data_IF_954696382728
#
_entry.id   IF_954696382728
#
_cell.length_a   1.000
_cell.length_b   1.000
_cell.length_c   1.000
_cell.angle_alpha   90.00
_cell.angle_beta   90.00
_cell.angle_gamma   90.00
#
_symmetry.space_group_name_H-M   'P 1'
#
loop_
_entity.id
_entity.type
_entity.pdbx_description
1 polymer ?
#
# COMPACT_ATOMS: atom_id res chain seq x y z
N UNK A 1 -19.46 1.41 -14.95
CA UNK A 1 -19.56 1.29 -13.26
C UNK A 1 -17.96 0.80 -12.98
N UNK A 2 -17.66 2.42 -13.13
CA UNK A 2 -15.94 2.30 -12.91
C UNK A 2 -15.45 1.27 -11.19
N UNK A 3 -14.96 0.24 -11.45
CA UNK A 3 -14.44 -0.89 -10.27
C UNK A 3 -13.46 -0.12 -9.58
N UNK A 4 -13.88 0.77 -8.75
CA UNK A 4 -13.39 1.68 -7.95
C UNK A 4 -12.18 0.53 -7.04
N UNK A 5 -10.66 0.37 -7.15
CA UNK A 5 -10.13 -0.07 -6.28
C UNK A 5 -9.63 0.23 -5.05
N UNK A 6 -9.77 -0.15 -4.08
CA UNK A 6 -8.99 0.32 -2.70
C UNK A 6 -7.95 -0.43 -2.37
N UNK A 7 -6.92 0.43 -1.95
CA UNK A 7 -5.68 0.17 -1.61
C UNK A 7 -5.53 0.59 -0.04
N UNK A 8 -4.97 -0.41 0.93
CA UNK A 8 -4.56 0.18 2.25
C UNK A 8 -2.67 0.47 1.91
N UNK A 9 -2.17 1.11 2.11
CA UNK A 9 -0.90 1.08 2.12
C UNK A 9 -0.36 1.68 3.59
N UNK A 10 0.45 0.87 3.97
CA UNK A 10 0.83 0.63 5.09
C UNK A 10 2.85 1.49 5.24
N UNK A 11 3.15 2.03 6.05
CA UNK A 11 4.34 2.85 5.74
C UNK A 11 4.57 3.58 7.44
N UNK A 12 6.25 3.77 7.00
CA UNK A 12 6.82 3.93 8.52
C UNK A 12 7.12 5.58 7.96
N UNK A 13 6.47 6.60 8.70
CA UNK A 13 6.91 7.91 8.54
C UNK A 13 7.52 8.31 10.13
N UNK A 14 8.72 8.80 10.11
CA UNK A 14 9.65 9.05 11.40
C UNK A 14 9.51 8.17 12.44
N UNK A 15 9.75 6.97 12.11
CA UNK A 15 9.94 5.80 13.03
C UNK A 15 8.48 5.57 13.78
N UNK A 16 7.25 6.32 13.44
CA UNK A 16 5.88 5.52 13.63
C UNK A 16 4.82 5.07 12.46
N UNK A 17 4.26 3.99 13.07
CA UNK A 17 3.70 2.88 11.71
C UNK A 17 2.38 3.95 11.37
N UNK A 18 2.52 4.08 10.15
CA UNK A 18 1.02 4.87 9.82
C UNK A 18 0.32 3.81 8.49
N UNK A 19 -0.47 4.16 8.20
CA UNK A 19 -1.37 3.65 6.64
C UNK A 19 -2.58 4.44 6.75
N UNK A 20 -2.51 4.48 5.30
CA UNK A 20 -3.40 5.10 4.67
C UNK A 20 -4.67 4.40 3.61
N UNK A 21 -5.57 4.76 3.02
CA UNK A 21 -6.59 4.18 2.51
C UNK A 21 -6.55 5.34 1.26
N UNK A 22 -6.23 4.29 -0.08
CA UNK A 22 -5.92 5.03 -1.76
C UNK A 22 -6.84 4.28 -2.08
N UNK A 23 -7.79 4.72 -2.46
CA UNK A 23 -8.55 4.68 -4.31
C UNK A 23 -8.32 4.88 -4.89
N UNK A 24 -8.08 3.42 -6.59
CA UNK A 24 -7.88 3.93 -7.30
C UNK A 24 -8.49 3.04 -8.59
N UNK A 25 -8.41 3.42 -9.69
CA UNK A 25 -9.39 2.61 -10.85
C UNK A 25 -8.16 1.63 -11.39
N UNK A 26 -6.78 1.70 -10.45
CA UNK A 26 -5.63 0.81 -11.51
C UNK A 26 -6.08 -0.72 -10.50
N UNK A 27 -5.66 -1.14 -11.54
CA UNK A 27 -5.99 -3.19 -10.37
C UNK A 27 -4.66 -3.49 -9.38
N UNK A 28 -3.46 -2.65 -9.84
CA UNK A 28 -2.24 -2.72 -8.94
C UNK A 28 -2.15 -1.47 -8.64
N UNK A 29 -1.54 -1.35 -7.46
CA UNK A 29 -0.65 -0.23 -7.05
C UNK A 29 0.78 -0.37 -6.71
N UNK A 30 1.33 0.25 -7.07
CA UNK A 30 2.79 0.01 -6.46
C UNK A 30 3.49 1.27 -5.26
N UNK A 31 4.26 0.51 -4.39
CA UNK A 31 5.09 1.12 -3.18
C UNK A 31 5.83 3.03 -3.95
N UNK A 32 6.16 2.71 -4.96
CA UNK A 32 6.64 3.74 -6.04
C UNK A 32 5.20 5.17 -6.32
N UNK A 33 4.30 4.69 -6.55
CA UNK A 33 3.28 5.11 -6.98
C UNK A 33 2.17 5.74 -5.77
N UNK A 34 2.01 5.09 -4.31
CA UNK A 34 1.90 5.20 -3.41
C UNK A 34 2.73 6.00 -2.58
N UNK A 35 4.08 6.33 -2.96
CA UNK A 35 4.82 7.35 -2.41
C UNK A 35 3.65 8.82 -2.49
N UNK A 36 3.70 9.91 -3.78
CA UNK A 36 3.02 11.09 -3.99
C UNK A 36 1.62 11.14 -3.99
N UNK A 37 0.88 9.71 -3.44
CA UNK A 37 -0.77 9.55 -2.99
C UNK A 37 -0.52 9.84 -1.33
N UNK A 38 0.48 9.19 -0.86
CA UNK A 38 0.56 9.61 0.55
C UNK A 38 0.84 10.71 1.34
N UNK A 39 2.25 11.90 0.27
CA UNK A 39 1.90 12.87 0.48
C UNK A 39 1.28 14.07 0.02
N UNK A 40 0.38 13.80 -0.72
CA UNK A 40 -0.85 14.47 -1.07
C UNK A 40 -1.94 14.31 -0.23
N UNK A 41 -2.26 12.87 0.36
CA UNK A 41 -2.97 12.69 1.70
C UNK A 41 -3.03 13.39 2.79
N UNK A 42 -1.84 13.52 3.14
CA UNK A 42 -0.44 13.63 4.74
C UNK A 42 0.26 14.68 4.02
N UNK A 43 -0.48 16.13 4.05
CA UNK A 43 0.37 17.17 3.71
C UNK A 43 1.57 17.61 4.99
N UNK A 44 1.20 17.60 5.93
CA UNK A 44 1.97 17.19 7.31
C UNK A 44 3.40 16.45 7.08
N UNK A 45 3.35 15.67 6.30
CA UNK A 45 4.87 14.52 6.14
C UNK A 45 5.84 15.59 5.22
N UNK A 46 5.54 16.63 4.95
CA UNK A 46 6.79 17.71 4.65
C UNK A 46 7.79 16.98 4.31
N UNK A 47 8.24 16.77 5.49
CA UNK A 47 9.79 16.37 5.42
C UNK A 47 10.14 14.97 6.21
N UNK A 48 9.14 14.33 6.40
CA UNK A 48 9.30 13.23 7.31
C UNK A 48 9.80 11.97 6.17
N UNK A 49 10.72 11.32 6.72
CA UNK A 49 10.93 9.76 6.25
C UNK A 49 10.27 8.99 5.83
N UNK A 50 9.49 8.73 4.64
CA UNK A 50 9.00 7.35 4.88
C UNK A 50 9.52 6.09 4.09
N UNK A 51 9.58 5.57 4.93
CA UNK A 51 10.11 3.91 4.54
C UNK A 51 9.63 3.18 5.08
N UNK A 52 10.07 1.38 4.49
CA UNK A 52 8.94 0.47 4.44
C UNK A 52 7.32 0.70 4.08
N UNK A 53 6.96 1.37 3.14
CA UNK A 53 5.79 1.29 1.99
C UNK A 53 5.52 0.25 1.63
N UNK A 54 4.37 -0.54 2.53
CA UNK A 54 3.79 -1.51 2.01
C UNK A 54 2.47 -1.29 1.37
N UNK A 55 2.06 -1.58 0.03
CA UNK A 55 0.70 -1.38 -0.30
C UNK A 55 -0.14 -2.85 -0.56
N UNK A 56 -1.11 -3.00 0.04
CA UNK A 56 -2.19 -3.70 0.31
C UNK A 56 -3.40 -3.76 -0.51
N UNK A 57 -3.83 -4.48 -1.48
CA UNK A 57 -5.05 -3.86 -2.22
C UNK A 57 -6.10 -4.65 -1.49
N UNK A 58 -6.84 -4.07 -0.87
CA UNK A 58 -8.42 -4.31 -0.49
C UNK A 58 -9.43 -4.53 -1.54
N UNK A 59 -9.15 -5.96 -2.29
CA UNK A 59 -10.41 -6.72 -2.79
C UNK A 59 -10.54 -7.86 -2.12
N UNK A 60 -11.65 -7.96 -1.93
CA UNK A 60 -12.51 -9.42 -0.90
C UNK A 60 -11.60 -10.17 -1.69
N UNK A 61 -10.72 -10.97 -1.30
CA UNK A 61 -10.20 -12.40 -1.64
C UNK A 61 -11.37 -13.55 -2.53
N UNK A 62 -11.48 -13.08 -3.81
CA UNK A 62 -11.31 -14.31 -5.01
C UNK A 62 -9.83 -14.75 -4.84
N UNK A 63 -10.59 -15.98 -4.09
CA UNK A 63 -9.41 -17.22 -3.34
C UNK A 63 -9.74 -18.15 -4.93
N UNK A 64 -8.15 -17.81 -5.24
CA UNK A 64 -7.14 -18.50 -6.43
C UNK A 64 -6.21 -18.23 -6.65
N UNK A 65 -5.76 -19.65 -5.86
CA UNK A 65 -4.69 -19.30 -4.43
C UNK A 65 -3.63 -18.83 -5.34
N UNK A 66 -2.72 -18.30 -4.99
CA UNK A 66 -1.15 -18.62 -4.72
C UNK A 66 -0.59 -18.06 -3.27
N UNK A 67 -0.35 -18.93 -2.65
CA UNK A 67 0.24 -18.69 -1.46
C UNK A 67 1.70 -18.81 -1.17
N UNK A 68 2.96 -17.68 -1.73
CA UNK A 68 4.32 -17.86 -1.92
C UNK A 68 4.40 -18.72 -0.64
N UNK A 69 4.95 -19.51 -1.24
CA UNK A 69 5.16 -21.02 -0.89
C UNK A 69 6.93 -20.52 0.69
N UNK A 70 6.55 -20.41 1.79
CA UNK A 70 7.53 -20.16 2.65
C UNK A 70 8.95 -21.14 2.06
N UNK A 71 9.87 -20.33 1.74
CA UNK A 71 11.21 -20.71 1.47
C UNK A 71 12.29 -20.67 2.50
N UNK A 72 11.83 -21.58 3.99
CA UNK A 72 12.98 -21.14 4.81
C UNK A 72 13.45 -22.68 4.44
N UNK A 73 14.73 -23.10 3.69
CA UNK A 73 15.62 -23.96 3.96
C UNK A 73 17.15 -23.30 4.05
N UNK A 74 17.66 -23.74 5.01
CA UNK A 74 18.97 -24.29 5.10
C UNK A 74 19.25 -24.09 6.40
#
# INVERSE_FOLDING_TARGET
MAKKNLFLVSYILDNQPQSCEIESDAQTLTPEQALPLIKEKNPDIGAGNVTDVQVQHMVEPKEEGTTPSHHIQS
#
